data_IF_371859084617
#
_entry.id   IF_371859084617
#
_cell.length_a   1.000
_cell.length_b   1.000
_cell.length_c   1.000
_cell.angle_alpha   90.00
_cell.angle_beta   90.00
_cell.angle_gamma   90.00
#
_symmetry.space_group_name_H-M   'P 1'
#
loop_
_entity.id
_entity.type
_entity.pdbx_description
1 polymer ?
2 non-polymer ?
3 non-polymer ?
4 non-polymer ?
5 water ?
#
# COMPACT_ATOMS: atom_id res chain seq x y z
N UNK A 6 13.55 24.36 -9.93
CA UNK A 6 13.56 23.14 -10.75
C UNK A 6 12.44 22.17 -10.36
N UNK A 7 11.23 22.44 -10.80
CA UNK A 7 10.06 21.75 -10.29
C UNK A 7 9.87 20.40 -10.94
N UNK A 8 9.26 19.49 -10.17
CA UNK A 8 8.75 18.25 -10.73
C UNK A 8 7.67 18.56 -11.75
N UNK A 9 7.68 17.83 -12.87
CA UNK A 9 6.74 18.08 -13.94
C UNK A 9 6.32 16.77 -14.57
N UNK A 10 5.26 16.86 -15.36
CA UNK A 10 4.78 15.78 -16.21
C UNK A 10 4.93 16.21 -17.65
N UNK A 11 5.27 15.27 -18.54
CA UNK A 11 5.21 15.58 -19.96
C UNK A 11 4.68 14.38 -20.74
N UNK A 12 4.08 14.67 -21.90
CA UNK A 12 3.62 13.60 -22.76
C UNK A 12 4.81 12.82 -23.29
N UNK A 13 4.60 11.53 -23.46
CA UNK A 13 5.56 10.66 -24.16
C UNK A 13 4.78 9.74 -25.06
N UNK A 14 5.39 9.35 -26.18
CA UNK A 14 4.73 8.40 -27.09
C UNK A 14 4.62 7.03 -26.46
N UNK A 15 3.44 6.44 -26.58
CA UNK A 15 3.24 5.07 -26.12
C UNK A 15 4.02 4.12 -27.02
N UNK A 16 4.63 3.10 -26.42
CA UNK A 16 5.39 2.12 -27.22
C UNK A 16 4.46 1.43 -28.21
N UNK A 17 4.87 1.41 -29.49
CA UNK A 17 4.00 0.85 -30.52
C UNK A 17 3.66 -0.60 -30.28
N UNK A 18 4.46 -1.32 -29.49
CA UNK A 18 4.23 -2.72 -29.21
C UNK A 18 3.83 -2.98 -27.75
N UNK A 19 3.21 -1.99 -27.11
CA UNK A 19 2.84 -2.11 -25.69
C UNK A 19 2.05 -3.39 -25.41
N UNK A 20 1.03 -3.69 -26.22
CA UNK A 20 0.22 -4.87 -25.91
C UNK A 20 1.06 -6.15 -25.96
N UNK A 21 1.99 -6.24 -26.90
CA UNK A 21 2.85 -7.42 -26.94
C UNK A 21 3.77 -7.47 -25.72
N UNK A 22 4.31 -6.33 -25.32
CA UNK A 22 5.17 -6.27 -24.14
C UNK A 22 4.41 -6.70 -22.90
N UNK A 23 3.18 -6.23 -22.75
CA UNK A 23 2.40 -6.61 -21.56
C UNK A 23 2.17 -8.12 -21.54
N UNK A 24 1.71 -8.67 -22.67
CA UNK A 24 1.47 -10.10 -22.77
C UNK A 24 2.75 -10.89 -22.47
N UNK A 25 3.87 -10.50 -23.06
CA UNK A 25 5.10 -11.26 -22.85
C UNK A 25 5.60 -11.20 -21.42
N UNK A 26 5.20 -10.20 -20.65
CA UNK A 26 5.72 -10.06 -19.29
C UNK A 26 4.68 -10.40 -18.23
N UNK A 27 3.58 -11.04 -18.61
CA UNK A 27 2.60 -11.46 -17.63
C UNK A 27 1.75 -10.34 -17.06
N UNK A 28 1.70 -9.19 -17.74
CA UNK A 28 0.91 -8.06 -17.27
C UNK A 28 -0.50 -8.19 -17.85
N UNK A 29 -1.29 -9.08 -17.26
CA UNK A 29 -2.61 -9.41 -17.78
C UNK A 29 -3.70 -8.46 -17.30
N UNK A 30 -3.34 -7.34 -16.68
CA UNK A 30 -4.36 -6.37 -16.29
C UNK A 30 -3.92 -4.95 -16.64
N UNK A 31 -3.11 -4.78 -17.70
CA UNK A 31 -2.71 -3.45 -18.14
C UNK A 31 -3.88 -2.70 -18.76
N UNK A 32 -4.89 -3.43 -19.21
CA UNK A 32 -6.19 -2.91 -19.61
C UNK A 32 -7.21 -3.67 -18.77
N UNK A 33 -8.21 -2.95 -18.23
CA UNK A 33 -9.18 -3.53 -17.30
C UNK A 33 -10.57 -3.21 -17.82
N UNK A 34 -11.35 -4.24 -18.11
CA UNK A 34 -12.54 -4.23 -18.97
C UNK A 34 -12.52 -3.09 -19.98
N UNK A 35 -11.59 -3.18 -20.92
CA UNK A 35 -11.46 -2.29 -22.07
C UNK A 35 -11.23 -0.83 -21.69
N UNK A 36 -10.80 -0.56 -20.45
CA UNK A 36 -10.33 0.76 -20.07
C UNK A 36 -8.82 0.71 -19.81
N UNK A 37 -8.10 1.73 -20.27
CA UNK A 37 -6.68 1.86 -19.97
C UNK A 37 -6.48 1.86 -18.46
N UNK A 38 -5.59 0.99 -17.98
CA UNK A 38 -5.08 1.08 -16.62
C UNK A 38 -3.62 1.54 -16.61
N UNK A 39 -2.71 0.77 -17.21
CA UNK A 39 -1.33 1.20 -17.38
C UNK A 39 -1.27 2.31 -18.42
N UNK A 40 -0.80 3.49 -18.04
CA UNK A 40 -0.87 4.65 -18.94
C UNK A 40 0.51 5.28 -19.16
N UNK A 41 1.18 4.87 -20.24
CA UNK A 41 2.48 5.44 -20.56
C UNK A 41 2.40 6.51 -21.63
N UNK A 42 1.24 7.15 -21.78
CA UNK A 42 1.16 8.31 -22.65
C UNK A 42 1.71 9.57 -21.99
N UNK A 43 2.11 9.49 -20.72
CA UNK A 43 2.76 10.62 -20.06
C UNK A 43 3.71 10.03 -19.02
N UNK A 44 4.58 10.88 -18.50
CA UNK A 44 5.56 10.44 -17.51
C UNK A 44 5.91 11.63 -16.61
N UNK A 45 6.21 11.32 -15.35
CA UNK A 45 6.64 12.31 -14.38
C UNK A 45 8.16 12.33 -14.28
N UNK A 46 8.72 13.53 -14.21
CA UNK A 46 10.16 13.72 -14.11
C UNK A 46 10.45 14.40 -12.78
N UNK A 47 11.22 13.71 -11.94
CA UNK A 47 11.71 14.20 -10.65
C UNK A 47 13.21 14.44 -10.73
N UNK A 48 13.71 15.38 -9.94
CA UNK A 48 15.15 15.44 -9.73
C UNK A 48 15.56 14.45 -8.65
N UNK A 49 16.85 14.11 -8.63
CA UNK A 49 17.33 13.20 -7.60
C UNK A 49 17.16 13.78 -6.20
N UNK A 50 17.33 15.10 -6.06
CA UNK A 50 17.14 15.73 -4.76
C UNK A 50 15.69 15.60 -4.28
N UNK A 51 14.74 15.81 -5.17
CA UNK A 51 13.33 15.61 -4.81
C UNK A 51 13.09 14.18 -4.33
N UNK A 52 13.62 13.19 -5.06
CA UNK A 52 13.49 11.80 -4.62
C UNK A 52 14.07 11.63 -3.22
N UNK A 53 15.34 12.04 -3.04
CA UNK A 53 16.04 11.70 -1.80
C UNK A 53 15.53 12.53 -0.64
N UNK A 54 15.31 13.83 -0.85
CA UNK A 54 14.96 14.69 0.28
C UNK A 54 13.47 14.74 0.54
N UNK A 55 12.64 14.63 -0.51
CA UNK A 55 11.20 14.80 -0.29
C UNK A 55 10.44 13.49 -0.27
N UNK A 56 10.99 12.40 -0.81
CA UNK A 56 10.22 11.16 -0.82
C UNK A 56 10.92 10.08 0.01
N UNK A 57 12.19 9.80 -0.30
CA UNK A 57 12.86 8.63 0.25
C UNK A 57 13.13 8.78 1.74
N UNK A 58 13.87 9.82 2.14
CA UNK A 58 14.14 10.04 3.55
C UNK A 58 12.87 10.20 4.37
N UNK A 59 11.87 10.99 3.95
CA UNK A 59 10.63 11.05 4.75
C UNK A 59 9.91 9.72 4.86
N UNK A 60 9.88 8.91 3.79
CA UNK A 60 9.23 7.59 3.89
C UNK A 60 9.90 6.72 4.94
N UNK A 61 11.23 6.68 4.92
CA UNK A 61 11.95 5.89 5.92
C UNK A 61 11.68 6.43 7.32
N UNK A 62 11.67 7.75 7.48
CA UNK A 62 11.42 8.34 8.79
C UNK A 62 9.99 8.06 9.24
N UNK A 63 9.01 8.20 8.34
CA UNK A 63 7.63 7.92 8.71
C UNK A 63 7.45 6.47 9.13
N UNK A 64 8.17 5.53 8.49
CA UNK A 64 8.06 4.13 8.91
C UNK A 64 8.55 3.95 10.34
N UNK A 65 9.66 4.60 10.70
CA UNK A 65 10.11 4.55 12.09
C UNK A 65 9.06 5.11 13.04
N UNK A 66 8.43 6.23 12.66
CA UNK A 66 7.35 6.80 13.47
C UNK A 66 6.20 5.81 13.62
N UNK A 67 5.89 5.09 12.56
CA UNK A 67 4.84 4.06 12.60
C UNK A 67 5.21 2.92 13.54
N UNK A 68 6.48 2.51 13.55
CA UNK A 68 6.86 1.45 14.48
C UNK A 68 6.73 1.91 15.92
N UNK A 69 7.00 3.19 16.20
CA UNK A 69 6.75 3.72 17.53
C UNK A 69 5.26 3.67 17.87
N UNK A 70 4.39 4.04 16.91
CA UNK A 70 2.96 3.90 17.14
C UNK A 70 2.60 2.46 17.52
N UNK A 71 3.13 1.47 16.79
CA UNK A 71 2.82 0.09 17.13
C UNK A 71 3.21 -0.20 18.57
N UNK A 72 4.42 0.22 18.95
CA UNK A 72 4.92 -0.09 20.29
C UNK A 72 4.03 0.53 21.36
N UNK A 73 3.50 1.73 21.12
CA UNK A 73 2.59 2.34 22.10
C UNK A 73 1.21 1.71 22.06
N UNK A 74 0.70 1.40 20.85
CA UNK A 74 -0.68 0.95 20.75
C UNK A 74 -0.88 -0.43 21.41
N UNK A 75 0.09 -1.32 21.27
CA UNK A 75 -0.11 -2.66 21.82
C UNK A 75 -0.22 -2.65 23.34
N UNK A 76 0.20 -1.57 23.98
CA UNK A 76 0.18 -1.42 25.44
C UNK A 76 -1.05 -0.68 25.95
N UNK A 77 -1.94 -0.23 25.07
CA UNK A 77 -2.94 0.76 25.46
C UNK A 77 -4.29 0.33 24.92
N UNK A 78 -5.17 -0.12 25.83
CA UNK A 78 -6.44 -0.67 25.41
C UNK A 78 -7.37 0.41 24.87
N UNK A 79 -7.21 1.65 25.33
CA UNK A 79 -8.00 2.75 24.79
C UNK A 79 -7.67 2.99 23.32
N UNK A 80 -6.39 2.88 22.96
CA UNK A 80 -5.95 3.04 21.58
C UNK A 80 -6.45 1.88 20.72
N UNK A 81 -6.24 0.66 21.20
CA UNK A 81 -6.74 -0.50 20.48
C UNK A 81 -8.23 -0.38 20.24
N UNK A 82 -8.96 0.14 21.23
CA UNK A 82 -10.40 0.37 21.06
C UNK A 82 -10.66 1.40 19.97
N UNK A 83 -9.92 2.52 19.99
CA UNK A 83 -10.12 3.53 18.96
C UNK A 83 -9.81 2.99 17.57
N UNK A 84 -8.79 2.15 17.46
CA UNK A 84 -8.45 1.49 16.19
C UNK A 84 -9.48 0.46 15.76
N UNK A 85 -10.53 0.23 16.56
CA UNK A 85 -11.61 -0.72 16.23
C UNK A 85 -11.06 -2.12 15.98
N UNK A 86 -10.07 -2.51 16.77
CA UNK A 86 -9.53 -3.87 16.75
C UNK A 86 -10.31 -4.69 17.79
N UNK A 87 -10.90 -5.83 17.41
CA UNK A 87 -11.68 -6.60 18.40
C UNK A 87 -10.80 -7.05 19.56
N UNK A 88 -11.30 -6.94 20.79
CA UNK A 88 -10.47 -7.24 21.98
C UNK A 88 -10.01 -8.68 22.05
N UNK A 89 -10.69 -9.61 21.39
CA UNK A 89 -10.21 -10.98 21.32
C UNK A 89 -8.78 -11.06 20.84
N UNK A 90 -8.36 -10.10 20.00
CA UNK A 90 -7.07 -10.22 19.32
C UNK A 90 -5.99 -9.34 19.94
N UNK A 91 -6.32 -8.57 20.99
CA UNK A 91 -5.32 -7.68 21.55
C UNK A 91 -4.08 -8.44 22.02
N UNK A 92 -4.27 -9.58 22.71
CA UNK A 92 -3.10 -10.31 23.22
C UNK A 92 -2.24 -10.86 22.09
N UNK A 93 -2.86 -11.42 21.05
CA UNK A 93 -2.03 -12.04 20.02
C UNK A 93 -1.34 -10.96 19.16
N UNK A 94 -2.00 -9.82 18.94
CA UNK A 94 -1.32 -8.71 18.25
C UNK A 94 -0.15 -8.21 19.09
N UNK A 95 -0.37 -8.05 20.40
CA UNK A 95 0.73 -7.66 21.28
C UNK A 95 1.87 -8.66 21.21
N UNK A 96 1.55 -9.95 21.14
CA UNK A 96 2.59 -10.97 21.09
C UNK A 96 3.31 -10.96 19.75
N UNK A 97 2.56 -10.79 18.65
CA UNK A 97 3.16 -10.62 17.34
C UNK A 97 4.22 -9.51 17.35
N UNK A 98 3.90 -8.37 17.99
CA UNK A 98 4.87 -7.28 18.05
C UNK A 98 6.04 -7.64 18.96
N UNK A 99 5.75 -8.24 20.11
CA UNK A 99 6.84 -8.57 21.04
C UNK A 99 7.81 -9.54 20.41
N UNK A 100 7.31 -10.52 19.66
CA UNK A 100 8.19 -11.44 18.96
C UNK A 100 8.78 -10.82 17.70
N UNK A 101 8.40 -9.60 17.35
CA UNK A 101 8.87 -8.94 16.14
C UNK A 101 8.68 -9.84 14.92
N UNK A 102 7.45 -10.34 14.73
CA UNK A 102 7.14 -11.10 13.53
C UNK A 102 7.64 -10.34 12.31
N UNK A 103 8.29 -11.00 11.36
CA UNK A 103 8.93 -10.27 10.26
C UNK A 103 7.91 -9.66 9.31
N UNK A 104 8.21 -8.45 8.85
CA UNK A 104 7.44 -7.77 7.81
C UNK A 104 8.19 -7.84 6.48
N UNK A 105 7.42 -7.92 5.40
CA UNK A 105 7.95 -7.89 4.03
C UNK A 105 7.81 -6.52 3.37
N UNK A 106 6.62 -5.92 3.38
CA UNK A 106 6.43 -4.71 2.56
C UNK A 106 5.26 -3.88 3.08
N UNK A 107 5.15 -2.68 2.49
CA UNK A 107 4.07 -1.72 2.81
C UNK A 107 4.23 -0.55 1.88
N UNK A 108 3.13 0.20 1.69
CA UNK A 108 3.16 1.33 0.76
C UNK A 108 2.41 2.52 1.33
N UNK A 109 3.09 3.66 1.44
CA UNK A 109 2.48 4.91 1.86
C UNK A 109 1.93 5.67 0.67
N UNK A 110 0.82 6.36 0.87
CA UNK A 110 0.21 7.22 -0.14
C UNK A 110 0.42 8.68 0.25
N UNK A 111 0.98 9.47 -0.68
CA UNK A 111 1.37 10.86 -0.41
C UNK A 111 0.70 11.85 -1.35
N UNK A 112 0.29 12.97 -0.79
CA UNK A 112 -0.10 14.14 -1.55
C UNK A 112 1.15 14.99 -1.80
N UNK A 113 1.51 15.14 -3.07
CA UNK A 113 2.65 15.96 -3.48
C UNK A 113 2.30 17.44 -3.40
N UNK A 114 3.19 18.22 -2.82
CA UNK A 114 2.96 19.64 -2.54
C UNK A 114 4.02 20.53 -3.17
N UNK A 115 4.59 20.13 -4.31
CA UNK A 115 5.65 20.95 -4.92
C UNK A 115 6.89 20.97 -4.04
N UNK A 116 7.40 22.18 -3.77
CA UNK A 116 8.61 22.37 -2.96
C UNK A 116 8.39 22.11 -1.47
N UNK A 117 7.16 21.97 -1.04
CA UNK A 117 6.85 21.76 0.37
C UNK A 117 6.89 20.27 0.67
N UNK A 118 6.87 19.89 1.95
CA UNK A 118 6.90 18.45 2.27
C UNK A 118 5.67 17.71 1.74
N UNK A 119 5.87 16.43 1.41
CA UNK A 119 4.71 15.60 1.06
C UNK A 119 3.87 15.35 2.32
N UNK A 120 2.59 15.09 2.11
CA UNK A 120 1.67 14.80 3.20
C UNK A 120 1.18 13.37 3.11
N UNK A 121 1.34 12.65 4.21
CA UNK A 121 0.93 11.26 4.31
C UNK A 121 -0.58 11.14 4.44
N UNK A 122 -1.20 10.41 3.52
CA UNK A 122 -2.65 10.19 3.56
C UNK A 122 -3.04 8.89 4.26
N UNK A 123 -2.30 7.80 4.02
CA UNK A 123 -2.54 6.51 4.65
C UNK A 123 -1.29 5.66 4.48
N UNK A 124 -1.23 4.57 5.25
CA UNK A 124 -0.16 3.58 5.12
C UNK A 124 -0.82 2.24 4.77
N UNK A 125 -0.77 1.87 3.49
CA UNK A 125 -1.24 0.55 3.04
C UNK A 125 -0.20 -0.49 3.47
N UNK A 126 -0.24 -0.83 4.76
CA UNK A 126 0.81 -1.60 5.42
C UNK A 126 0.52 -3.11 5.50
N UNK A 127 -0.47 -3.60 4.78
CA UNK A 127 -0.89 -4.99 4.90
C UNK A 127 -0.92 -5.64 3.52
N UNK A 128 -1.80 -5.16 2.63
CA UNK A 128 -2.02 -5.79 1.33
C UNK A 128 -1.94 -4.77 0.18
N UNK A 129 -0.89 -3.96 0.09
CA UNK A 129 -0.80 -3.02 -1.03
C UNK A 129 -0.63 -3.75 -2.36
N UNK A 130 -1.29 -3.24 -3.40
CA UNK A 130 -0.99 -3.65 -4.77
C UNK A 130 -0.27 -2.50 -5.48
N UNK A 131 -0.37 -2.47 -6.81
CA UNK A 131 0.48 -1.68 -7.71
C UNK A 131 1.96 -2.02 -7.54
N UNK A 132 2.23 -3.22 -7.04
CA UNK A 132 3.59 -3.70 -6.84
C UNK A 132 4.23 -4.17 -8.15
N UNK A 133 3.55 -5.00 -8.91
CA UNK A 133 4.11 -5.41 -10.20
C UNK A 133 4.44 -4.20 -11.06
N UNK A 134 3.52 -3.25 -11.12
CA UNK A 134 3.72 -2.03 -11.91
C UNK A 134 4.92 -1.25 -11.41
N UNK A 135 5.02 -1.06 -10.08
CA UNK A 135 6.06 -0.20 -9.50
C UNK A 135 7.43 -0.86 -9.56
N UNK A 136 7.51 -2.15 -9.26
CA UNK A 136 8.80 -2.83 -9.13
C UNK A 136 9.33 -3.33 -10.46
N UNK A 137 8.44 -3.72 -11.37
CA UNK A 137 8.85 -4.44 -12.57
C UNK A 137 8.47 -3.70 -13.84
N UNK A 138 7.17 -3.49 -14.10
CA UNK A 138 6.79 -3.06 -15.44
C UNK A 138 7.34 -1.67 -15.76
N UNK A 139 7.40 -0.76 -14.79
CA UNK A 139 7.87 0.58 -15.12
C UNK A 139 9.38 0.63 -15.23
N UNK A 140 10.10 -0.34 -14.67
CA UNK A 140 11.53 -0.38 -14.94
C UNK A 140 11.79 -0.79 -16.38
N UNK A 141 11.08 -1.81 -16.87
CA UNK A 141 11.17 -2.15 -18.28
C UNK A 141 10.81 -0.96 -19.14
N UNK A 142 9.78 -0.21 -18.75
CA UNK A 142 9.44 1.02 -19.48
C UNK A 142 10.62 1.99 -19.51
N UNK A 143 11.28 2.18 -18.36
CA UNK A 143 12.42 3.09 -18.30
C UNK A 143 13.52 2.68 -19.28
N UNK A 144 13.84 1.38 -19.31
CA UNK A 144 14.90 0.88 -20.20
C UNK A 144 14.54 1.14 -21.65
N UNK A 145 13.28 0.89 -22.03
CA UNK A 145 12.85 1.14 -23.40
C UNK A 145 12.84 2.64 -23.71
N UNK A 146 12.47 3.46 -22.73
CA UNK A 146 12.33 4.89 -22.95
C UNK A 146 13.69 5.57 -23.11
N UNK A 147 14.66 5.18 -22.28
CA UNK A 147 16.02 5.66 -22.46
C UNK A 147 16.56 5.32 -23.83
N UNK A 148 16.34 4.09 -24.32
CA UNK A 148 16.94 3.80 -25.62
C UNK A 148 16.17 4.41 -26.78
N UNK A 149 14.85 4.60 -26.65
CA UNK A 149 14.13 5.29 -27.72
C UNK A 149 14.28 6.82 -27.67
N UNK A 150 14.90 7.38 -26.64
CA UNK A 150 15.14 8.81 -26.57
C UNK A 150 13.97 9.67 -26.15
N UNK A 151 12.87 9.08 -25.67
CA UNK A 151 11.73 9.88 -25.25
C UNK A 151 11.91 10.48 -23.87
N UNK A 152 12.96 10.06 -23.15
CA UNK A 152 13.44 10.67 -21.90
C UNK A 152 14.97 10.68 -22.00
N UNK A 153 15.69 11.42 -21.15
CA UNK A 153 17.16 11.42 -21.22
C UNK A 153 17.74 10.01 -21.15
N UNK A 154 18.84 9.80 -21.88
CA UNK A 154 19.50 8.50 -21.93
C UNK A 154 20.01 8.08 -20.56
N UNK A 155 20.37 9.04 -19.72
CA UNK A 155 20.87 8.74 -18.39
C UNK A 155 19.79 8.81 -17.32
N UNK A 156 18.51 8.85 -17.72
CA UNK A 156 17.41 8.83 -16.75
C UNK A 156 17.54 7.66 -15.79
N UNK A 157 17.16 7.89 -14.53
CA UNK A 157 17.08 6.85 -13.51
C UNK A 157 15.60 6.70 -13.11
N UNK A 158 15.35 5.93 -12.06
CA UNK A 158 13.99 5.81 -11.52
C UNK A 158 14.10 5.47 -10.04
N UNK A 159 13.15 5.97 -9.24
CA UNK A 159 13.21 5.67 -7.81
C UNK A 159 12.56 4.29 -7.63
N UNK A 160 13.40 3.26 -7.57
CA UNK A 160 12.94 1.89 -7.75
C UNK A 160 14.08 0.90 -7.58
N UNK A 161 14.25 0.39 -6.36
CA UNK A 161 15.05 -0.79 -6.09
C UNK A 161 14.19 -1.87 -5.46
N UNK A 162 12.87 -1.82 -5.75
CA UNK A 162 11.90 -2.64 -5.01
C UNK A 162 12.17 -4.12 -5.19
N UNK A 163 12.35 -4.56 -6.45
CA UNK A 163 12.55 -5.99 -6.71
C UNK A 163 13.78 -6.51 -6.00
N UNK A 164 14.90 -5.78 -6.07
CA UNK A 164 16.11 -6.22 -5.41
C UNK A 164 15.91 -6.34 -3.90
N UNK A 165 15.21 -5.37 -3.30
CA UNK A 165 14.98 -5.45 -1.86
C UNK A 165 14.00 -6.57 -1.51
N UNK A 166 12.99 -6.82 -2.34
CA UNK A 166 12.10 -7.95 -2.10
C UNK A 166 12.87 -9.27 -2.13
N UNK A 167 13.70 -9.47 -3.15
CA UNK A 167 14.44 -10.72 -3.27
C UNK A 167 15.36 -10.89 -2.07
N UNK A 168 16.05 -9.82 -1.70
CA UNK A 168 16.96 -9.88 -0.57
C UNK A 168 16.20 -10.10 0.75
N UNK A 169 14.99 -9.58 0.87
CA UNK A 169 14.21 -9.83 2.07
C UNK A 169 13.74 -11.29 2.13
N UNK A 170 13.28 -11.85 1.01
CA UNK A 170 12.92 -13.26 1.00
C UNK A 170 14.12 -14.14 1.30
N UNK A 171 15.32 -13.71 0.90
CA UNK A 171 16.52 -14.45 1.25
C UNK A 171 16.73 -14.45 2.76
N UNK A 172 16.54 -13.30 3.42
CA UNK A 172 16.64 -13.25 4.88
C UNK A 172 15.62 -14.14 5.57
N UNK A 173 14.43 -14.30 4.97
CA UNK A 173 13.35 -15.06 5.57
C UNK A 173 13.33 -16.51 5.12
N UNK A 174 14.38 -16.96 4.44
CA UNK A 174 14.39 -18.29 3.85
C UNK A 174 14.09 -19.35 4.91
N UNK A 175 13.29 -20.33 4.52
CA UNK A 175 13.04 -21.52 5.31
C UNK A 175 13.00 -22.71 4.37
N UNK A 176 13.44 -23.86 4.89
CA UNK A 176 13.27 -25.10 4.11
C UNK A 176 11.78 -25.42 3.91
N UNK A 177 10.93 -24.93 4.81
CA UNK A 177 9.51 -25.17 4.72
C UNK A 177 8.92 -24.37 3.56
N UNK A 178 8.03 -24.97 2.77
CA UNK A 178 7.39 -24.23 1.68
C UNK A 178 6.66 -22.98 2.19
N UNK A 179 6.81 -21.89 1.45
CA UNK A 179 6.21 -20.58 1.75
C UNK A 179 4.96 -20.48 0.89
N UNK A 180 3.78 -20.49 1.52
CA UNK A 180 2.56 -20.42 0.71
C UNK A 180 2.24 -18.97 0.36
N UNK A 181 1.54 -18.78 -0.77
CA UNK A 181 1.07 -17.48 -1.22
C UNK A 181 -0.41 -17.59 -1.55
N UNK A 182 -1.24 -16.70 -1.02
CA UNK A 182 -2.65 -16.82 -1.34
C UNK A 182 -3.31 -15.48 -1.62
N UNK A 183 -4.38 -15.54 -2.40
CA UNK A 183 -5.23 -14.39 -2.72
C UNK A 183 -6.60 -14.94 -3.06
N UNK A 184 -7.56 -14.03 -3.25
CA UNK A 184 -8.90 -14.46 -3.60
C UNK A 184 -8.99 -14.70 -5.10
N UNK A 185 -10.09 -15.33 -5.49
CA UNK A 185 -10.34 -15.65 -6.89
C UNK A 185 -10.94 -14.44 -7.61
N UNK A 186 -10.98 -14.54 -8.93
CA UNK A 186 -11.70 -13.58 -9.78
C UNK A 186 -11.13 -12.16 -9.71
N UNK A 187 -9.82 -12.03 -9.45
CA UNK A 187 -9.15 -10.74 -9.62
C UNK A 187 -7.76 -11.02 -10.20
N UNK A 188 -7.57 -10.70 -11.48
CA UNK A 188 -6.27 -10.92 -12.11
C UNK A 188 -5.19 -10.08 -11.46
N UNK A 189 -5.55 -8.89 -10.97
CA UNK A 189 -4.59 -8.02 -10.31
C UNK A 189 -4.04 -8.66 -9.05
N UNK A 190 -4.92 -9.17 -8.17
CA UNK A 190 -4.44 -9.85 -6.98
C UNK A 190 -3.58 -11.06 -7.34
N UNK A 191 -4.05 -11.91 -8.26
CA UNK A 191 -3.29 -13.10 -8.61
C UNK A 191 -1.89 -12.73 -9.12
N UNK A 192 -1.80 -11.70 -9.96
CA UNK A 192 -0.49 -11.35 -10.54
C UNK A 192 0.42 -10.64 -9.53
N UNK A 193 -0.17 -9.87 -8.61
CA UNK A 193 0.62 -9.31 -7.51
C UNK A 193 1.27 -10.43 -6.70
N UNK A 194 0.49 -11.45 -6.35
CA UNK A 194 1.02 -12.56 -5.57
C UNK A 194 1.99 -13.39 -6.41
N UNK A 195 1.68 -13.58 -7.70
CA UNK A 195 2.61 -14.31 -8.56
C UNK A 195 3.94 -13.58 -8.66
N UNK A 196 3.91 -12.25 -8.66
CA UNK A 196 5.16 -11.50 -8.68
C UNK A 196 5.96 -11.73 -7.41
N UNK A 197 5.30 -11.64 -6.26
CA UNK A 197 5.97 -11.92 -5.00
C UNK A 197 6.55 -13.34 -4.98
N UNK A 198 5.76 -14.31 -5.45
CA UNK A 198 6.24 -15.69 -5.52
C UNK A 198 7.49 -15.78 -6.37
N UNK A 199 7.47 -15.12 -7.54
CA UNK A 199 8.63 -15.09 -8.41
C UNK A 199 9.85 -14.52 -7.69
N UNK A 200 9.66 -13.44 -6.91
CA UNK A 200 10.78 -12.87 -6.15
C UNK A 200 11.28 -13.87 -5.11
N UNK A 201 10.37 -14.56 -4.43
CA UNK A 201 10.79 -15.52 -3.40
C UNK A 201 11.59 -16.67 -4.01
N UNK A 202 11.18 -17.12 -5.19
CA UNK A 202 11.86 -18.24 -5.83
C UNK A 202 13.23 -17.82 -6.32
N UNK A 203 13.37 -16.58 -6.76
CA UNK A 203 14.67 -16.05 -7.14
C UNK A 203 15.63 -15.98 -5.94
N UNK A 204 15.11 -15.89 -4.72
CA UNK A 204 15.94 -15.98 -3.52
C UNK A 204 16.17 -17.40 -3.03
N UNK A 205 15.63 -18.40 -3.71
CA UNK A 205 15.78 -19.79 -3.32
C UNK A 205 14.67 -20.35 -2.47
N UNK A 206 13.57 -19.62 -2.31
CA UNK A 206 12.48 -20.04 -1.42
C UNK A 206 11.49 -20.89 -2.20
N UNK A 207 11.30 -22.14 -1.76
CA UNK A 207 10.24 -22.96 -2.32
C UNK A 207 8.89 -22.33 -1.97
N UNK A 208 8.04 -22.16 -2.97
CA UNK A 208 6.79 -21.43 -2.80
C UNK A 208 5.64 -22.19 -3.43
N UNK A 209 4.46 -22.08 -2.80
CA UNK A 209 3.27 -22.72 -3.30
C UNK A 209 2.10 -21.74 -3.26
N UNK A 210 1.30 -21.74 -4.31
CA UNK A 210 0.15 -20.87 -4.38
C UNK A 210 -1.12 -21.63 -4.01
N UNK A 211 -2.01 -21.00 -3.26
CA UNK A 211 -3.33 -21.56 -3.03
C UNK A 211 -4.32 -20.40 -2.94
N UNK A 212 -5.50 -20.57 -3.52
CA UNK A 212 -6.53 -19.54 -3.35
C UNK A 212 -7.01 -19.53 -1.91
N UNK A 213 -7.32 -18.33 -1.40
CA UNK A 213 -7.98 -18.20 -0.10
C UNK A 213 -9.18 -19.12 -0.03
N UNK A 214 -9.95 -19.21 -1.12
CA UNK A 214 -11.16 -20.00 -1.10
C UNK A 214 -10.87 -21.50 -1.00
N UNK A 215 -9.65 -21.92 -1.35
CA UNK A 215 -9.26 -23.32 -1.29
C UNK A 215 -8.58 -23.73 0.01
N UNK A 216 -8.33 -22.78 0.94
CA UNK A 216 -7.75 -23.14 2.23
C UNK A 216 -8.68 -24.06 2.98
N UNK A 217 -8.11 -25.12 3.59
CA UNK A 217 -8.87 -26.06 4.37
C UNK A 217 -8.44 -26.06 5.84
N UNK A 218 -9.26 -26.70 6.67
CA UNK A 218 -8.98 -26.83 8.09
C UNK A 218 -9.03 -28.31 8.45
N UNK A 219 -7.94 -28.82 9.00
CA UNK A 219 -7.92 -30.16 9.55
C UNK A 219 -8.43 -30.16 10.99
N UNK A 220 -8.42 -31.34 11.59
CA UNK A 220 -9.00 -31.51 12.92
C UNK A 220 -8.33 -30.52 13.87
N UNK A 221 -9.15 -29.83 14.67
CA UNK A 221 -8.62 -28.85 15.60
C UNK A 221 -8.24 -27.53 14.96
N UNK A 222 -8.58 -27.34 13.69
CA UNK A 222 -8.37 -26.05 13.05
C UNK A 222 -6.99 -25.85 12.47
N UNK A 223 -6.33 -26.92 12.04
CA UNK A 223 -5.00 -26.82 11.44
C UNK A 223 -5.15 -26.39 9.98
N UNK A 224 -4.43 -25.33 9.58
CA UNK A 224 -4.52 -24.83 8.21
C UNK A 224 -3.84 -25.78 7.23
N UNK A 225 -4.56 -26.16 6.17
CA UNK A 225 -4.04 -27.15 5.23
C UNK A 225 -4.31 -26.76 3.79
N UNK A 226 -3.48 -27.25 2.87
CA UNK A 226 -3.68 -26.99 1.44
C UNK A 226 -4.61 -28.06 0.85
N UNK A 227 -4.71 -28.09 -0.49
CA UNK A 227 -5.63 -29.02 -1.14
C UNK A 227 -5.19 -30.48 -1.04
N UNK A 228 -3.90 -30.73 -0.83
CA UNK A 228 -3.37 -32.07 -0.61
C UNK A 228 -3.29 -32.44 0.86
N UNK A 229 -4.01 -31.72 1.72
CA UNK A 229 -4.01 -31.88 3.17
C UNK A 229 -2.60 -31.72 3.78
N UNK A 230 -1.69 -31.02 3.11
CA UNK A 230 -0.44 -30.64 3.75
C UNK A 230 -0.67 -29.49 4.71
N UNK A 231 0.01 -29.51 5.86
CA UNK A 231 -0.11 -28.44 6.83
C UNK A 231 0.61 -27.20 6.33
N UNK A 232 -0.07 -26.07 6.32
CA UNK A 232 0.53 -24.79 5.92
C UNK A 232 1.18 -24.15 7.14
N UNK A 233 2.49 -23.97 7.10
CA UNK A 233 3.23 -23.41 8.23
C UNK A 233 3.46 -21.91 8.11
N UNK A 234 3.57 -21.39 6.89
CA UNK A 234 3.77 -19.97 6.68
C UNK A 234 3.13 -19.61 5.36
N UNK A 235 2.46 -18.46 5.33
CA UNK A 235 1.77 -18.00 4.14
C UNK A 235 1.83 -16.48 4.08
N UNK A 236 2.06 -15.98 2.87
CA UNK A 236 1.75 -14.58 2.56
C UNK A 236 0.30 -14.55 2.10
N UNK A 237 -0.50 -13.63 2.63
CA UNK A 237 -1.90 -13.51 2.25
C UNK A 237 -2.18 -12.11 1.70
N UNK A 238 -2.67 -12.05 0.46
CA UNK A 238 -3.20 -10.79 -0.07
C UNK A 238 -4.67 -10.70 0.32
N UNK A 239 -4.88 -10.53 1.62
CA UNK A 239 -6.18 -10.63 2.26
C UNK A 239 -6.11 -9.82 3.55
N UNK A 240 -7.07 -8.90 3.79
CA UNK A 240 -6.91 -7.94 4.89
C UNK A 240 -6.97 -8.62 6.26
N UNK A 241 -6.03 -8.22 7.13
CA UNK A 241 -6.00 -8.67 8.51
C UNK A 241 -7.35 -8.45 9.20
N UNK A 242 -7.99 -7.31 8.94
CA UNK A 242 -9.24 -7.05 9.62
C UNK A 242 -10.33 -8.04 9.21
N UNK A 243 -10.27 -8.55 7.97
CA UNK A 243 -11.23 -9.58 7.55
C UNK A 243 -10.92 -10.92 8.21
N UNK A 244 -9.64 -11.23 8.36
CA UNK A 244 -9.25 -12.46 9.07
C UNK A 244 -9.77 -12.47 10.50
N UNK A 245 -9.71 -11.32 11.16
CA UNK A 245 -10.18 -11.22 12.54
C UNK A 245 -11.69 -11.11 12.64
N UNK A 246 -12.39 -10.81 11.54
CA UNK A 246 -13.86 -10.87 11.53
C UNK A 246 -14.39 -12.23 11.11
N UNK A 247 -13.56 -13.07 10.52
CA UNK A 247 -13.99 -14.38 10.06
C UNK A 247 -14.39 -15.24 11.25
N UNK A 248 -15.37 -16.13 11.04
CA UNK A 248 -15.75 -17.07 12.09
C UNK A 248 -14.57 -17.88 12.60
N UNK A 249 -13.58 -18.13 11.74
CA UNK A 249 -12.41 -18.90 12.15
C UNK A 249 -11.29 -18.03 12.70
N UNK A 250 -11.48 -16.72 12.76
CA UNK A 250 -10.56 -15.79 13.37
C UNK A 250 -9.95 -16.24 14.69
N UNK A 251 -10.76 -16.74 15.64
CA UNK A 251 -10.18 -17.14 16.94
C UNK A 251 -9.00 -18.09 16.84
N UNK A 252 -8.91 -18.88 15.77
CA UNK A 252 -7.79 -19.78 15.60
C UNK A 252 -6.46 -19.03 15.53
N UNK A 253 -6.48 -17.75 15.16
CA UNK A 253 -5.25 -16.97 15.12
C UNK A 253 -4.56 -16.89 16.47
N UNK A 254 -5.33 -17.02 17.57
CA UNK A 254 -4.72 -16.86 18.90
C UNK A 254 -3.70 -17.95 19.19
N UNK A 255 -3.83 -19.11 18.55
CA UNK A 255 -2.89 -20.20 18.78
C UNK A 255 -1.54 -19.98 18.10
N UNK A 256 -1.44 -19.05 17.15
CA UNK A 256 -0.19 -18.74 16.46
C UNK A 256 0.47 -20.01 15.89
N UNK A 257 -0.35 -20.83 15.24
CA UNK A 257 0.12 -22.08 14.64
C UNK A 257 0.63 -21.89 13.22
N UNK A 258 0.33 -20.76 12.60
CA UNK A 258 0.82 -20.41 11.27
C UNK A 258 1.58 -19.11 11.39
N UNK A 259 2.60 -18.95 10.54
CA UNK A 259 3.22 -17.65 10.34
C UNK A 259 2.50 -16.93 9.22
N UNK A 260 2.15 -15.68 9.45
CA UNK A 260 1.49 -14.87 8.43
C UNK A 260 2.39 -13.71 8.04
N UNK A 261 2.41 -13.41 6.74
CA UNK A 261 2.97 -12.18 6.20
C UNK A 261 1.90 -11.52 5.34
N UNK A 262 1.59 -10.25 5.59
CA UNK A 262 2.13 -9.43 6.69
C UNK A 262 1.64 -9.94 8.06
N UNK A 263 2.39 -9.66 9.12
CA UNK A 263 2.07 -10.23 10.43
C UNK A 263 0.98 -9.45 11.14
N UNK A 264 0.51 -10.03 12.25
CA UNK A 264 -0.67 -9.47 12.92
C UNK A 264 -0.43 -8.06 13.45
N UNK A 265 0.80 -7.73 13.83
CA UNK A 265 0.98 -6.39 14.38
C UNK A 265 0.78 -5.30 13.32
N UNK A 266 0.79 -5.66 12.03
CA UNK A 266 0.51 -4.68 10.98
C UNK A 266 -0.93 -4.22 10.99
N UNK A 267 -1.81 -4.87 11.79
CA UNK A 267 -3.19 -4.42 11.87
C UNK A 267 -3.30 -3.02 12.49
N UNK A 268 -2.28 -2.58 13.24
CA UNK A 268 -2.27 -1.24 13.79
C UNK A 268 -1.94 -0.20 12.73
N UNK A 269 -1.17 -0.57 11.70
CA UNK A 269 -0.74 0.35 10.67
C UNK A 269 -1.66 0.38 9.46
N UNK A 270 -2.23 -0.78 9.10
CA UNK A 270 -3.15 -0.91 7.95
C UNK A 270 -4.58 -0.61 8.42
N UNK A 271 -4.76 0.66 8.74
CA UNK A 271 -5.81 1.11 9.63
C UNK A 271 -5.74 2.64 9.54
N UNK A 272 -6.81 3.32 9.11
CA UNK A 272 -6.71 4.77 8.99
C UNK A 272 -6.66 5.45 10.35
N UNK A 273 -7.01 4.74 11.41
CA UNK A 273 -6.78 5.21 12.76
C UNK A 273 -5.32 5.49 13.05
N UNK A 274 -4.41 4.96 12.22
CA UNK A 274 -3.00 5.34 12.29
C UNK A 274 -2.83 6.86 12.15
N UNK A 275 -3.64 7.50 11.32
CA UNK A 275 -3.36 8.89 11.02
C UNK A 275 -3.63 9.79 12.24
N UNK A 276 -4.72 9.60 12.99
CA UNK A 276 -4.83 10.35 14.25
C UNK A 276 -3.72 10.02 15.23
N UNK A 277 -3.26 8.76 15.26
CA UNK A 277 -2.24 8.39 16.22
C UNK A 277 -0.92 9.04 15.87
N UNK A 278 -0.60 9.12 14.58
CA UNK A 278 0.63 9.81 14.18
C UNK A 278 0.56 11.28 14.56
N UNK A 279 -0.61 11.90 14.39
CA UNK A 279 -0.75 13.31 14.72
C UNK A 279 -0.68 13.52 16.23
N UNK A 280 -1.20 12.57 17.00
CA UNK A 280 -1.14 12.67 18.45
C UNK A 280 0.30 12.61 18.96
N UNK A 281 1.09 11.68 18.43
CA UNK A 281 2.42 11.41 18.98
C UNK A 281 3.51 12.22 18.30
N UNK A 282 3.24 12.81 17.14
CA UNK A 282 4.22 13.64 16.44
C UNK A 282 3.55 14.91 15.94
N UNK A 283 2.95 15.69 16.83
CA UNK A 283 2.19 16.86 16.38
C UNK A 283 3.11 17.82 15.62
N UNK A 284 2.57 18.36 14.53
CA UNK A 284 3.28 19.32 13.73
C UNK A 284 4.33 18.76 12.80
N UNK A 285 4.51 17.44 12.76
CA UNK A 285 5.52 16.86 11.88
C UNK A 285 5.26 17.33 10.44
N UNK A 286 6.31 17.66 9.69
CA UNK A 286 6.11 18.30 8.37
C UNK A 286 5.34 17.46 7.37
N UNK A 287 5.41 16.13 7.48
CA UNK A 287 4.75 15.24 6.54
C UNK A 287 3.38 14.79 7.01
N UNK A 288 2.89 15.29 8.15
CA UNK A 288 1.62 14.85 8.67
C UNK A 288 0.55 15.93 8.52
N UNK A 289 -0.68 15.46 8.38
CA UNK A 289 -1.88 16.29 8.39
C UNK A 289 -2.61 16.11 9.72
N UNK A 290 -3.18 17.19 10.24
CA UNK A 290 -4.02 17.05 11.44
C UNK A 290 -5.06 15.95 11.21
N UNK A 291 -5.27 15.11 12.23
CA UNK A 291 -6.21 14.01 12.05
C UNK A 291 -6.77 13.61 13.42
N UNK A 292 -8.04 13.20 13.45
CA UNK A 292 -8.70 12.84 14.70
C UNK A 292 -9.74 11.76 14.45
N UNK A 293 -10.05 10.99 15.49
CA UNK A 293 -11.13 10.01 15.38
C UNK A 293 -12.48 10.71 15.38
N UNK A 294 -13.45 10.09 14.72
CA UNK A 294 -14.82 10.59 14.73
C UNK A 294 -15.31 10.69 16.17
N UNK A 295 -15.73 11.88 16.57
CA UNK A 295 -16.15 12.16 17.93
C UNK A 295 -15.18 13.01 18.73
N UNK A 296 -13.92 13.05 18.34
CA UNK A 296 -12.95 13.92 19.00
C UNK A 296 -13.09 15.34 18.47
N UNK A 297 -12.53 16.30 19.22
CA UNK A 297 -12.63 17.70 18.83
C UNK A 297 -11.85 17.95 17.54
N UNK A 298 -12.45 18.57 16.53
CA UNK A 298 -11.72 18.79 15.26
C UNK A 298 -10.45 19.60 15.46
N UNK A 299 -9.39 19.17 14.77
CA UNK A 299 -8.08 19.83 14.86
C UNK A 299 -7.79 20.69 13.63
N UNK A 300 -8.82 21.37 13.11
CA UNK A 300 -8.70 22.40 12.08
C UNK A 300 -9.58 23.57 12.53
N UNK A 301 -9.36 24.73 11.92
CA UNK A 301 -10.17 25.90 12.26
C UNK A 301 -11.47 25.89 11.46
N UNK A 302 -12.47 26.63 11.97
CA UNK A 302 -13.68 26.85 11.22
C UNK A 302 -13.36 27.37 9.81
N UNK A 303 -14.13 26.89 8.84
CA UNK A 303 -13.98 27.32 7.46
C UNK A 303 -13.13 26.39 6.60
N UNK A 304 -12.18 25.68 7.20
CA UNK A 304 -11.33 24.78 6.43
C UNK A 304 -12.11 23.58 5.93
N UNK A 305 -11.74 23.09 4.73
CA UNK A 305 -12.23 21.82 4.23
C UNK A 305 -11.62 20.66 5.02
N UNK A 306 -12.22 19.48 4.90
CA UNK A 306 -11.73 18.35 5.67
C UNK A 306 -12.21 17.06 5.02
N UNK A 307 -11.55 15.96 5.39
CA UNK A 307 -11.82 14.67 4.78
C UNK A 307 -12.31 13.72 5.86
N UNK A 308 -13.32 12.93 5.56
CA UNK A 308 -13.76 11.84 6.42
C UNK A 308 -13.55 10.54 5.65
N UNK A 309 -12.95 9.55 6.30
CA UNK A 309 -12.76 8.29 5.59
C UNK A 309 -12.82 7.14 6.57
N UNK A 310 -13.09 5.91 6.08
CA UNK A 310 -13.20 4.77 6.99
C UNK A 310 -11.87 4.40 7.62
N UNK A 311 -11.97 3.74 8.77
CA UNK A 311 -10.80 3.12 9.38
C UNK A 311 -10.30 1.95 8.54
N UNK A 312 -11.23 1.16 8.00
CA UNK A 312 -10.90 0.00 7.18
C UNK A 312 -11.57 0.20 5.83
N UNK A 313 -10.75 0.30 4.77
CA UNK A 313 -11.25 0.55 3.42
C UNK A 313 -10.07 0.51 2.46
N UNK A 314 -10.35 0.63 1.17
CA UNK A 314 -9.28 0.68 0.19
C UNK A 314 -9.83 1.29 -1.08
N UNK A 315 -8.91 1.72 -1.96
CA UNK A 315 -9.29 2.13 -3.32
C UNK A 315 -10.27 3.30 -3.33
N UNK A 316 -10.19 4.16 -2.31
CA UNK A 316 -11.01 5.34 -2.26
C UNK A 316 -12.41 5.13 -1.75
N UNK A 317 -12.77 3.90 -1.37
CA UNK A 317 -14.10 3.58 -0.94
C UNK A 317 -14.59 4.46 0.20
N UNK A 318 -15.69 5.17 -0.02
CA UNK A 318 -16.41 5.88 1.06
C UNK A 318 -15.59 7.01 1.65
N UNK A 319 -14.66 7.56 0.88
CA UNK A 319 -14.02 8.82 1.23
C UNK A 319 -14.99 9.95 0.90
N UNK A 320 -15.12 10.91 1.82
CA UNK A 320 -15.90 12.13 1.57
C UNK A 320 -15.02 13.34 1.85
N UNK A 321 -14.95 14.25 0.89
CA UNK A 321 -14.33 15.55 1.11
C UNK A 321 -15.43 16.55 1.39
N UNK A 322 -15.31 17.25 2.53
CA UNK A 322 -16.25 18.27 2.96
C UNK A 322 -15.61 19.65 2.82
N UNK A 323 -16.43 20.64 2.50
CA UNK A 323 -15.96 22.02 2.59
C UNK A 323 -16.25 22.56 4.00
N UNK A 324 -15.77 23.77 4.27
CA UNK A 324 -15.98 24.35 5.58
C UNK A 324 -17.38 24.86 5.87
N UNK A 325 -18.31 24.73 4.93
CA UNK A 325 -19.73 24.85 5.23
C UNK A 325 -20.38 23.48 5.42
N UNK A 326 -19.57 22.42 5.49
CA UNK A 326 -20.02 21.04 5.69
C UNK A 326 -20.82 20.49 4.49
N UNK A 327 -20.71 21.10 3.31
CA UNK A 327 -21.23 20.46 2.11
C UNK A 327 -20.22 19.45 1.56
N UNK A 328 -20.73 18.48 0.82
CA UNK A 328 -19.90 17.47 0.17
C UNK A 328 -19.20 18.09 -1.03
N UNK A 329 -17.87 18.08 -1.02
CA UNK A 329 -17.08 18.50 -2.18
C UNK A 329 -17.00 17.37 -3.19
N UNK A 330 -16.60 16.18 -2.71
CA UNK A 330 -16.54 14.99 -3.53
C UNK A 330 -16.76 13.77 -2.64
N UNK A 331 -17.10 12.66 -3.26
CA UNK A 331 -17.40 11.44 -2.52
C UNK A 331 -17.19 10.26 -3.43
N UNK A 332 -16.67 9.17 -2.89
CA UNK A 332 -16.47 7.94 -3.66
C UNK A 332 -17.31 6.81 -3.08
N UNK A 333 -18.01 6.10 -3.98
CA UNK A 333 -18.70 4.88 -3.62
C UNK A 333 -17.71 3.87 -3.01
N UNK A 334 -18.24 2.91 -2.27
CA UNK A 334 -17.42 1.81 -1.78
C UNK A 334 -18.23 0.91 -0.86
N UNK A 335 -17.62 -0.21 -0.47
CA UNK A 335 -18.26 -1.21 0.38
C UNK A 335 -17.99 -0.97 1.86
N UNK A 336 -17.59 0.23 2.25
CA UNK A 336 -17.13 0.46 3.61
C UNK A 336 -17.99 1.49 4.33
N UNK A 337 -19.24 1.65 3.89
CA UNK A 337 -20.10 2.72 4.40
C UNK A 337 -20.35 2.57 5.90
N UNK A 338 -20.32 1.36 6.41
CA UNK A 338 -20.66 1.08 7.80
C UNK A 338 -19.44 1.06 8.73
N UNK A 339 -18.22 1.19 8.20
CA UNK A 339 -17.06 1.17 9.08
C UNK A 339 -17.00 2.45 9.92
N UNK A 340 -16.42 2.40 11.12
CA UNK A 340 -16.10 3.64 11.84
C UNK A 340 -15.10 4.46 11.06
N UNK A 341 -15.05 5.76 11.38
CA UNK A 341 -14.41 6.75 10.51
C UNK A 341 -13.41 7.60 11.26
N UNK A 342 -12.48 8.18 10.51
CA UNK A 342 -11.58 9.22 11.01
C UNK A 342 -11.77 10.47 10.17
N UNK A 343 -11.23 11.57 10.68
CA UNK A 343 -11.16 12.83 9.96
C UNK A 343 -9.71 13.23 9.77
N UNK A 344 -9.45 13.97 8.70
CA UNK A 344 -8.10 14.44 8.41
C UNK A 344 -8.18 15.82 7.76
N UNK A 345 -7.21 16.69 8.06
CA UNK A 345 -7.13 17.95 7.33
C UNK A 345 -6.95 17.67 5.83
N UNK A 346 -7.37 18.63 5.02
CA UNK A 346 -7.48 18.44 3.57
C UNK A 346 -6.28 19.02 2.84
N UNK A 347 -5.58 18.20 2.07
CA UNK A 347 -4.54 18.67 1.16
C UNK A 347 -4.86 18.08 -0.21
N UNK A 348 -5.37 18.89 -1.15
CA UNK A 348 -5.77 18.34 -2.44
C UNK A 348 -4.57 17.72 -3.15
N UNK A 349 -4.81 16.59 -3.80
CA UNK A 349 -3.79 16.04 -4.70
C UNK A 349 -3.47 17.08 -5.78
N UNK A 350 -2.24 17.11 -6.26
CA UNK A 350 -1.88 18.06 -7.33
C UNK A 350 -2.58 17.64 -8.61
N UNK A 351 -2.87 18.65 -9.44
CA UNK A 351 -3.58 18.43 -10.69
C UNK A 351 -2.63 18.70 -11.85
N UNK A 352 -2.51 17.73 -12.74
CA UNK A 352 -1.73 17.83 -13.97
C UNK A 352 -2.69 17.60 -15.13
N UNK A 353 -2.86 18.62 -15.97
CA UNK A 353 -3.92 18.55 -16.96
C UNK A 353 -5.25 18.40 -16.25
N UNK A 354 -5.97 17.33 -16.56
CA UNK A 354 -7.23 17.05 -15.88
C UNK A 354 -7.13 15.87 -14.93
N UNK A 355 -5.93 15.44 -14.57
CA UNK A 355 -5.75 14.29 -13.71
C UNK A 355 -5.20 14.75 -12.37
N UNK A 356 -5.60 14.01 -11.32
CA UNK A 356 -5.15 14.20 -9.95
C UNK A 356 -4.19 13.08 -9.60
N UNK A 357 -3.04 13.44 -9.02
CA UNK A 357 -1.87 12.58 -9.02
C UNK A 357 -1.51 12.17 -7.59
N UNK A 358 -1.28 10.87 -7.41
CA UNK A 358 -1.03 10.28 -6.10
C UNK A 358 0.30 9.54 -6.15
N UNK A 359 1.14 9.74 -5.15
CA UNK A 359 2.43 9.06 -5.04
C UNK A 359 2.29 7.89 -4.07
N UNK A 360 2.66 6.69 -4.52
CA UNK A 360 2.75 5.56 -3.60
C UNK A 360 4.21 5.24 -3.33
N UNK A 361 4.66 5.30 -2.08
CA UNK A 361 6.07 5.15 -1.75
C UNK A 361 6.27 3.87 -0.97
N UNK A 362 7.21 3.04 -1.41
CA UNK A 362 7.31 1.65 -0.95
C UNK A 362 8.34 1.46 0.16
N UNK A 363 7.99 0.60 1.11
CA UNK A 363 8.88 0.11 2.15
C UNK A 363 9.04 -1.39 1.95
N UNK A 364 10.28 -1.89 2.09
CA UNK A 364 10.53 -3.34 2.16
C UNK A 364 11.27 -3.57 3.47
N UNK A 365 10.62 -4.34 4.36
CA UNK A 365 10.98 -4.44 5.77
C UNK A 365 10.91 -3.07 6.43
N UNK A 366 12.03 -2.32 6.43
CA UNK A 366 12.01 -0.97 6.96
C UNK A 366 12.67 0.04 6.03
N UNK A 367 12.97 -0.34 4.80
CA UNK A 367 13.77 0.47 3.89
C UNK A 367 12.89 1.11 2.83
N UNK A 368 12.98 2.45 2.72
CA UNK A 368 12.31 3.15 1.62
C UNK A 368 13.06 2.85 0.33
N UNK A 369 12.35 2.31 -0.69
CA UNK A 369 13.07 1.82 -1.86
C UNK A 369 12.35 2.01 -3.20
N UNK A 370 11.26 2.76 -3.30
CA UNK A 370 10.74 3.02 -4.63
C UNK A 370 9.41 3.69 -4.58
N UNK A 371 8.94 4.11 -5.77
CA UNK A 371 7.62 4.74 -5.82
C UNK A 371 6.92 4.49 -7.14
N UNK A 372 5.59 4.46 -7.06
CA UNK A 372 4.75 4.34 -8.24
C UNK A 372 3.67 5.40 -8.14
N UNK A 373 3.25 5.90 -9.30
CA UNK A 373 2.32 7.04 -9.36
C UNK A 373 0.98 6.57 -9.92
N UNK A 374 -0.11 7.08 -9.36
CA UNK A 374 -1.43 6.84 -9.92
C UNK A 374 -2.07 8.17 -10.27
N UNK A 375 -2.78 8.20 -11.39
CA UNK A 375 -3.60 9.35 -11.78
C UNK A 375 -5.07 8.96 -11.82
N UNK A 376 -5.94 9.91 -11.50
CA UNK A 376 -7.38 9.63 -11.57
C UNK A 376 -8.12 10.91 -11.93
N UNK A 377 -9.42 10.79 -12.19
CA UNK A 377 -10.11 11.97 -12.73
C UNK A 377 -10.71 12.88 -11.66
N UNK A 378 -10.72 12.51 -10.38
CA UNK A 378 -11.19 13.39 -9.32
C UNK A 378 -10.16 13.47 -8.18
N UNK A 379 -10.47 14.32 -7.20
CA UNK A 379 -9.63 14.48 -6.02
C UNK A 379 -9.47 13.20 -5.22
N UNK A 380 -10.33 12.20 -5.42
CA UNK A 380 -10.31 10.96 -4.65
C UNK A 380 -9.85 9.86 -5.59
N UNK A 381 -8.63 9.37 -5.40
CA UNK A 381 -8.12 8.26 -6.19
C UNK A 381 -8.98 7.04 -5.95
N UNK A 382 -9.50 6.43 -7.02
CA UNK A 382 -10.37 5.29 -6.78
C UNK A 382 -10.19 4.22 -7.85
N UNK A 383 -11.26 3.48 -8.16
CA UNK A 383 -11.12 2.28 -9.00
C UNK A 383 -10.89 2.60 -10.47
N UNK A 384 -11.03 3.86 -10.88
CA UNK A 384 -10.74 4.24 -12.25
C UNK A 384 -9.31 4.72 -12.45
N UNK A 385 -8.46 4.64 -11.43
CA UNK A 385 -7.16 5.28 -11.51
C UNK A 385 -6.26 4.56 -12.50
N UNK A 386 -5.29 5.29 -13.04
CA UNK A 386 -4.30 4.76 -13.96
C UNK A 386 -2.93 4.78 -13.30
N UNK A 387 -2.07 3.82 -13.67
CA UNK A 387 -0.67 3.85 -13.22
C UNK A 387 0.18 4.54 -14.27
N UNK A 388 1.05 5.46 -13.83
CA UNK A 388 1.87 6.28 -14.72
C UNK A 388 3.34 6.15 -14.34
N UNK A 389 4.23 5.86 -15.29
CA UNK A 389 5.66 5.77 -14.98
C UNK A 389 6.25 7.13 -14.60
N UNK A 390 7.36 7.07 -13.87
CA UNK A 390 8.15 8.27 -13.60
C UNK A 390 9.61 7.95 -13.90
N UNK A 391 10.43 9.01 -13.95
CA UNK A 391 11.87 8.85 -14.01
C UNK A 391 12.54 10.00 -13.24
N UNK A 392 13.84 9.85 -13.04
CA UNK A 392 14.70 10.83 -12.39
C UNK A 392 15.63 11.43 -13.43
N UNK A 393 15.70 12.76 -13.47
CA UNK A 393 16.67 13.44 -14.31
C UNK A 393 17.05 14.73 -13.61
N UNK A 394 18.35 15.03 -13.55
CA UNK A 394 18.81 16.21 -12.84
C UNK A 394 18.63 16.10 -11.34
X LIG B 1 -7.72 4.32 0.42
X LIG B 1 -9.21 4.40 0.16
X LIG B 1 -7.30 3.18 1.32
X LIG B 1 -6.87 4.49 -0.80
X LIG B 1 -6.62 6.91 1.18
X LIG B 1 -6.33 7.46 2.56
X LIG B 1 -5.46 6.67 0.22
X LIG B 1 -7.48 5.60 1.38
X LIG B 1 -7.62 7.95 0.47
X LIG B 1 -8.04 7.69 -0.87
X LIG B 1 -7.89 8.94 -1.73
X LIG B 1 -8.70 9.97 -1.19
X LIG B 1 -6.47 9.52 -1.73
X LIG B 1 -5.69 8.94 -2.78
X LIG B 1 -6.74 10.97 -2.02
X LIG B 1 -7.16 11.06 -3.38
X LIG B 1 -8.01 11.21 -1.24
X LIG B 1 -7.65 11.64 0.13
X LIG B 1 -7.62 10.88 1.24
X LIG B 1 -7.27 11.62 2.33
X LIG B 1 -7.08 12.89 1.91
X LIG B 1 -6.71 14.18 2.51
X LIG B 1 -6.49 14.26 3.84
X LIG B 1 -6.60 15.25 1.70
X LIG B 1 -6.87 15.18 0.39
X LIG B 1 -7.22 14.04 -0.23
X LIG B 1 -7.33 12.89 0.47
X LIG C 1 -5.54 2.16 1.21
X LIG D 1 -4.77 5.11 -0.88
X LIG E 1 -4.85 14.55 -18.69
X LIG E 1 -6.20 14.99 -18.35
X LIG E 1 -4.91 13.64 -19.82
X LIG E 1 -4.04 15.71 -19.01
X LIG E 1 -4.25 13.86 -17.54
X LIG F 1 -5.22 1.98 -2.00
X LIG F 1 -5.75 1.57 -0.69
X LIG F 1 -6.24 1.92 -3.05
X LIG F 1 -4.70 3.35 -1.95
X LIG F 1 -4.15 1.08 -2.41
#
# INVERSE_FOLDING_TARGET
MHHHHHHMLRHNVPVRRDLDQIAADNGFDFHIIDNEIYWDESRAYRFTLRQIEEQIEKPTAELHQMCLEVVDRAVKDEEILTQLAIPPLYWDVIAESWRARDPSLYGRMDFAWCGNAPVKLLEYNADTPTSLYESAYFQWLWLEDARRSGIIPRDADQYNAIQERLISRFSELYSREPFYFCCCQDTDEDRSTVLYLQDCAQQAGQESRFIYIEDLGLGVGGVLTDLDDNVIQRAFKLYPLEWMMRDDNGPLLRKRREQWVEPLWKSILSNKGLMPLLWRFFPGHPNLLASWFDGEKPQIAAGESYVRKPIYSREGGNVTIFDGKNNVVDHADGDYADEPMIYQAFQPLPRFGDSYTLIGSWIVDDEACGMGIREDNTLITKDTSRFVPHYIAG
ADP PB O1B O2B O3B PA O1A O2A O3A O5' C5' C4' O4' C3' O3' C2' O2' C1' N9 C8 N7 C5 C6 N6 N1 C2 N3 C4
MG MG
MG MG
SO4 S O1 O2 O3 O4
SO4 S O1 O2 O3 O4
#
